data_IF_403700698518
#
_entry.id   IF_403700698518
#
_cell.length_a   1.000
_cell.length_b   1.000
_cell.length_c   1.000
_cell.angle_alpha   90.00
_cell.angle_beta   90.00
_cell.angle_gamma   90.00
#
_symmetry.space_group_name_H-M   'P 1'
#
loop_
_entity.id
_entity.type
_entity.pdbx_description
1 polymer ?
#
# COMPACT_ATOMS: atom_id res chain seq x y z
N UNK A 1 15.57 -23.30 -3.37
CA UNK A 1 15.32 -22.25 -2.39
C UNK A 1 14.87 -22.43 -0.61
N UNK A 2 14.34 -22.06 0.02
CA UNK A 2 13.30 -22.01 0.98
C UNK A 2 12.25 -21.14 1.23
N UNK A 3 11.41 -22.30 1.26
CA UNK A 3 10.14 -21.83 0.85
C UNK A 3 9.38 -21.02 2.30
N UNK A 4 8.94 -19.97 2.19
CA UNK A 4 8.15 -19.02 2.95
C UNK A 4 6.35 -18.69 2.58
N UNK A 5 5.92 -18.21 3.61
CA UNK A 5 4.54 -18.00 2.77
C UNK A 5 4.27 -16.23 3.85
N UNK A 6 3.48 -15.73 3.09
CA UNK A 6 3.03 -14.86 3.45
C UNK A 6 1.33 -14.00 3.23
N UNK A 7 0.77 -13.68 4.15
CA UNK A 7 -0.66 -13.10 3.78
C UNK A 7 -0.80 -11.66 3.51
N UNK A 8 -1.29 -11.09 2.53
CA UNK A 8 -1.70 -9.62 2.06
C UNK A 8 -3.45 -9.59 1.59
N UNK A 9 -3.84 -8.61 1.90
CA UNK A 9 -5.40 -7.95 1.84
C UNK A 9 -5.62 -8.03 0.39
N UNK A 10 -4.37 -7.69 -0.40
CA UNK A 10 -4.49 -7.15 -1.71
C UNK A 10 -3.10 -7.48 -2.12
N UNK A 11 -3.37 -8.34 -3.33
CA UNK A 11 -2.15 -8.82 -4.43
C UNK A 11 -1.86 -8.22 -5.12
N UNK A 12 -2.05 -6.95 -5.73
CA UNK A 12 -1.66 -5.98 -6.95
C UNK A 12 -0.86 -7.22 -7.94
N UNK A 13 -2.12 -7.92 -8.43
CA UNK A 13 -1.61 -9.16 -9.53
C UNK A 13 -0.01 -9.70 -9.15
N UNK A 14 0.31 -10.05 -7.96
CA UNK A 14 1.76 -11.25 -7.93
C UNK A 14 0.85 -11.87 -8.91
N UNK A 15 1.93 -13.09 -9.48
CA UNK A 15 1.74 -14.14 -10.07
C UNK A 15 3.17 -15.20 -9.58
N UNK A 16 2.31 -16.35 -10.26
CA UNK A 16 3.89 -17.92 -10.21
C UNK A 16 5.14 -16.76 -11.36
N UNK A 17 6.02 -16.71 -10.55
CA UNK A 17 7.30 -15.64 -11.39
C UNK A 17 7.63 -14.86 -11.08
N UNK A 18 6.41 -14.20 -10.11
CA UNK A 18 6.57 -12.84 -9.57
C UNK A 18 8.14 -12.51 -9.01
N UNK A 19 9.07 -11.55 -9.01
CA UNK A 19 10.47 -11.60 -8.35
C UNK A 19 9.74 -11.52 -7.07
N UNK A 20 11.18 -11.74 -6.11
CA UNK A 20 11.21 -11.40 -4.73
C UNK A 20 12.69 -10.95 -4.66
N UNK A 21 12.53 -9.89 -3.93
CA UNK A 21 13.54 -9.18 -3.39
C UNK A 21 13.45 -9.17 -1.83
N UNK A 22 15.22 -8.96 -0.95
CA UNK A 22 15.64 -9.16 -0.13
C UNK A 22 16.64 -7.26 0.46
N UNK A 23 16.11 -7.04 0.54
CA UNK A 23 16.60 -5.31 0.78
C UNK A 23 16.85 -4.86 -0.43
N UNK A 24 16.10 -4.93 -1.15
CA UNK A 24 16.21 -4.31 -2.76
C UNK A 24 16.75 -5.45 -3.49
N UNK A 25 17.52 -6.53 -3.06
CA UNK A 25 18.32 -7.43 -3.96
C UNK A 25 17.27 -8.82 -4.64
N UNK A 26 17.33 -8.54 -5.36
CA UNK A 26 16.29 -10.52 -6.13
C UNK A 26 16.68 -11.26 -5.58
N UNK A 27 16.39 -11.93 -4.65
CA UNK A 27 16.89 -13.39 -4.01
C UNK A 27 15.89 -14.77 -4.26
N UNK A 28 14.69 -14.31 -5.38
CA UNK A 28 13.58 -15.57 -5.53
C UNK A 28 12.15 -15.14 -6.49
N UNK A 29 11.61 -15.54 -6.06
CA UNK A 29 10.16 -15.76 -6.57
C UNK A 29 9.06 -16.05 -6.16
N UNK A 30 7.61 -15.52 -6.62
CA UNK A 30 6.47 -16.12 -5.97
C UNK A 30 6.46 -17.50 -6.77
N UNK A 31 6.09 -18.47 -5.85
CA UNK A 31 5.51 -20.09 -6.12
C UNK A 31 4.19 -19.83 -6.58
N UNK A 32 3.08 -19.75 -5.93
CA UNK A 32 1.82 -19.79 -6.06
C UNK A 32 0.91 -18.64 -5.22
N UNK A 33 -0.42 -18.29 -5.69
CA UNK A 33 -0.99 -17.22 -4.94
C UNK A 33 -2.05 -17.88 -4.96
N UNK A 34 -3.07 -17.60 -3.87
CA UNK A 34 -4.30 -18.17 -3.77
C UNK A 34 -5.25 -17.39 -2.96
N UNK A 35 -6.79 -17.84 -2.53
CA UNK A 35 -7.35 -17.02 -1.49
C UNK A 35 -7.04 -18.51 -0.56
N UNK A 36 -6.99 -17.97 0.51
CA UNK A 36 -6.74 -18.49 1.89
C UNK A 36 -7.72 -19.40 2.32
N UNK A 37 -7.75 -20.85 1.96
CA UNK A 37 -9.08 -21.44 2.11
C UNK A 37 -9.08 -21.44 4.07
N UNK A 38 -8.45 -20.79 4.69
CA UNK A 38 -9.15 -20.69 6.29
C UNK A 38 -9.68 -19.32 6.62
N UNK A 39 -8.95 -18.53 5.55
CA UNK A 39 -9.88 -16.89 5.92
C UNK A 39 -9.48 -16.22 4.16
N UNK A 40 -10.88 -15.96 3.93
CA UNK A 40 -11.78 -15.90 1.90
C UNK A 40 -10.89 -14.13 2.10
N UNK A 41 -10.86 -13.65 3.83
CA UNK A 41 -10.41 -11.94 3.64
C UNK A 41 -9.03 -11.82 3.13
N UNK A 42 -7.90 -12.85 2.95
CA UNK A 42 -6.75 -12.84 2.79
C UNK A 42 -6.42 -13.79 1.76
N UNK A 43 -5.24 -12.94 0.97
CA UNK A 43 -4.48 -13.88 -0.35
C UNK A 43 -3.25 -14.49 0.62
N UNK A 44 -3.42 -15.77 0.19
CA UNK A 44 -1.86 -16.45 0.84
C UNK A 44 -0.78 -16.71 -0.47
N UNK A 45 0.39 -16.25 -0.70
CA UNK A 45 1.53 -16.01 -1.34
C UNK A 45 2.13 -17.13 -0.53
N UNK A 46 2.82 -17.95 -1.78
CA UNK A 46 4.14 -18.78 -1.31
C UNK A 46 5.10 -18.57 -1.73
N UNK A 47 6.09 -17.98 -1.33
CA UNK A 47 7.75 -18.02 -1.73
C UNK A 47 8.28 -18.63 -2.09
N UNK A 48 9.55 -18.65 -2.72
CA UNK A 48 10.57 -19.21 -3.11
C UNK A 48 11.73 -18.49 -3.04
N UNK A 49 13.06 -18.16 -1.76
CA UNK A 49 14.09 -17.50 -1.76
C UNK A 49 15.47 -18.23 -1.96
N UNK A 50 16.34 -17.61 -2.01
CA UNK A 50 17.50 -18.73 -2.37
C UNK A 50 18.30 -18.88 -0.58
N UNK A 51 19.05 -20.14 -0.90
CA UNK A 51 19.55 -20.86 0.48
C UNK A 51 20.58 -19.67 1.20
N UNK A 52 20.81 -18.70 0.46
CA UNK A 52 21.84 -17.65 0.73
C UNK A 52 21.00 -16.18 1.79
N UNK A 53 19.98 -16.48 0.96
CA UNK A 53 19.09 -14.77 1.69
C UNK A 53 19.01 -14.92 2.97
N UNK A 54 19.60 -13.96 4.07
CA UNK A 54 19.40 -14.24 5.09
C UNK A 54 17.68 -13.84 5.75
N UNK A 55 16.65 -14.37 5.78
CA UNK A 55 15.68 -14.36 5.80
C UNK A 55 15.40 -14.52 7.54
N UNK A 56 14.95 -13.21 8.50
CA UNK A 56 15.04 -13.17 9.92
C UNK A 56 13.37 -13.58 10.13
N UNK A 57 13.00 -14.45 11.67
CA UNK A 57 11.88 -14.04 12.29
C UNK A 57 11.46 -12.77 12.44
N UNK A 58 12.17 -11.71 12.03
CA UNK A 58 11.35 -10.13 12.17
C UNK A 58 11.52 -9.68 10.55
N UNK A 59 11.92 -10.53 10.00
CA UNK A 59 11.73 -9.78 8.18
C UNK A 59 10.40 -9.66 7.98
N UNK A 60 9.88 -8.21 7.34
CA UNK A 60 8.39 -8.33 7.22
C UNK A 60 8.36 -8.34 5.51
N UNK A 61 7.24 -9.04 4.91
CA UNK A 61 7.32 -9.18 3.67
C UNK A 61 6.16 -8.26 3.11
N UNK A 62 6.29 -7.96 2.29
CA UNK A 62 5.54 -6.62 1.45
C UNK A 62 5.27 -5.97 -0.32
N UNK A 63 3.94 -6.20 -0.43
CA UNK A 63 3.71 -5.92 -1.86
C UNK A 63 4.58 -4.31 -1.71
N UNK A 64 5.38 -4.37 -3.00
CA UNK A 64 6.25 -3.03 -3.90
C UNK A 64 6.36 -3.01 -4.53
N UNK A 65 6.73 -1.90 -5.55
CA UNK A 65 6.74 -1.76 -7.01
C UNK A 65 8.26 -0.84 -6.95
N UNK A 66 8.39 -0.09 -8.35
CA UNK A 66 9.51 0.59 -8.31
C UNK A 66 9.37 1.35 -9.09
N UNK A 67 7.35 1.80 -9.13
CA UNK A 67 7.00 3.01 -9.65
C UNK A 67 5.59 2.99 -9.52
N UNK A 68 4.68 3.93 -10.23
CA UNK A 68 3.21 3.78 -10.31
C UNK A 68 3.14 2.84 -11.12
N UNK A 69 3.53 2.71 -12.35
CA UNK A 69 2.96 1.75 -13.58
C UNK A 69 4.28 0.53 -13.06
N UNK A 70 4.88 0.38 -12.37
CA UNK A 70 5.66 -0.92 -12.30
C UNK A 70 4.81 -2.02 -12.25
N UNK A 71 5.49 -3.05 -12.23
CA UNK A 71 4.53 -4.29 -11.80
C UNK A 71 4.98 -4.65 -10.42
N UNK A 72 4.15 -5.43 -9.53
CA UNK A 72 4.71 -5.30 -8.21
C UNK A 72 5.20 -6.31 -8.08
N UNK A 73 6.28 -6.78 -7.08
CA UNK A 73 6.97 -7.71 -6.43
C UNK A 73 6.53 -7.84 -5.09
N UNK A 74 7.19 -9.01 -4.34
CA UNK A 74 7.52 -9.22 -2.99
C UNK A 74 8.97 -8.79 -2.12
N UNK A 75 8.98 -7.28 -1.20
CA UNK A 75 9.93 -7.40 -0.70
C UNK A 75 10.33 -7.49 0.46
N UNK A 76 11.29 -7.89 0.85
CA UNK A 76 11.31 -8.92 2.31
C UNK A 76 12.13 -7.88 2.99
N UNK A 77 12.41 -7.26 4.12
CA UNK A 77 13.27 -6.05 5.00
C UNK A 77 14.08 -7.29 5.88
N UNK A 78 15.38 -6.82 5.83
CA UNK A 78 16.55 -7.51 6.35
C UNK A 78 16.14 -7.36 7.65
N UNK A 79 15.73 -7.50 8.40
CA UNK A 79 15.09 -7.78 9.76
C UNK A 79 16.20 -6.93 10.80
N UNK A 80 16.75 -7.18 12.04
CA UNK A 80 17.66 -6.58 13.14
C UNK A 80 18.34 -7.57 12.54
N UNK A 81 19.55 -7.17 13.46
CA UNK A 81 20.71 -8.06 13.29
C UNK A 81 20.88 -9.27 14.53
N UNK A 82 19.84 -9.03 15.50
CA UNK A 82 19.82 -9.88 16.63
C UNK A 82 18.48 -11.10 16.27
N UNK A 83 18.33 -10.76 15.41
CA UNK A 83 16.72 -11.65 15.11
C UNK A 83 17.26 -13.24 14.45
N UNK A 84 17.11 -14.41 14.74
CA UNK A 84 17.07 -15.64 14.51
C UNK A 84 16.37 -15.95 12.91
N UNK A 85 17.63 -16.66 12.26
CA UNK A 85 16.67 -17.07 11.24
C UNK A 85 15.29 -17.82 11.36
N UNK A 86 14.58 -17.31 9.87
CA UNK A 86 13.53 -17.83 9.63
C UNK A 86 13.30 -19.43 9.21
N UNK A 87 12.42 -20.00 9.92
CA UNK A 87 12.69 -21.50 9.54
C UNK A 87 11.64 -21.78 8.40
N UNK A 88 12.59 -22.68 7.62
CA UNK A 88 11.36 -22.86 6.42
C UNK A 88 10.56 -23.62 6.62
N UNK A 89 9.42 -22.83 5.49
CA UNK A 89 7.92 -22.66 5.40
C UNK A 89 7.19 -22.08 6.79
N UNK A 90 8.50 -21.24 7.25
CA UNK A 90 7.44 -20.42 8.23
C UNK A 90 6.32 -19.12 7.62
N UNK A 91 5.25 -18.60 8.25
CA UNK A 91 4.60 -17.59 7.77
C UNK A 91 5.53 -16.15 8.22
N UNK A 92 5.97 -15.34 7.09
CA UNK A 92 6.38 -14.19 6.93
C UNK A 92 5.69 -12.60 7.72
N UNK A 93 6.01 -12.11 8.68
CA UNK A 93 4.89 -11.02 8.90
C UNK A 93 5.10 -10.20 7.92
N UNK A 94 3.79 -9.87 7.49
CA UNK A 94 3.70 -9.21 6.32
C UNK A 94 2.82 -7.57 7.15
N UNK A 95 3.14 -6.35 5.73
CA UNK A 95 2.49 -5.19 5.52
C UNK A 95 1.78 -5.21 4.81
N UNK A 96 1.01 -4.27 4.61
CA UNK A 96 0.23 -3.71 3.94
C UNK A 96 0.79 -2.48 3.15
N UNK A 97 1.36 -2.05 2.33
CA UNK A 97 2.08 -0.84 2.03
C UNK A 97 0.96 -0.33 1.25
N UNK A 98 0.72 0.91 1.86
CA UNK A 98 -0.25 2.15 1.08
C UNK A 98 0.44 2.86 0.26
N UNK A 99 0.08 1.56 -0.88
CA UNK A 99 0.36 2.26 -2.40
C UNK A 99 -0.24 3.82 -2.39
N UNK A 100 0.58 4.84 -3.37
CA UNK A 100 0.04 5.83 -3.78
C UNK A 100 -1.10 5.60 -4.64
N UNK A 101 -1.90 4.59 -5.09
CA UNK A 101 -3.48 4.13 -5.03
C UNK A 101 -4.48 5.09 -4.51
N UNK A 102 -4.50 4.93 -2.68
CA UNK A 102 -4.98 5.72 -1.89
C UNK A 102 -4.56 7.56 -2.16
N UNK A 103 -3.83 7.56 -2.62
CA UNK A 103 -3.57 8.98 -2.88
C UNK A 103 -4.88 9.68 -3.64
N UNK A 104 -4.69 8.77 -4.76
CA UNK A 104 -6.14 9.01 -6.12
C UNK A 104 -7.19 9.02 -4.84
N UNK A 105 -7.48 8.23 -4.23
CA UNK A 105 -8.90 8.11 -3.52
C UNK A 105 -9.15 9.24 -2.63
N UNK A 106 -7.72 10.08 -2.21
CA UNK A 106 -7.73 11.08 -1.20
C UNK A 106 -8.00 12.11 -1.77
N UNK A 107 -7.05 12.13 -3.17
CA UNK A 107 -7.80 13.69 -3.91
C UNK A 107 -9.01 13.57 -4.21
N UNK A 108 -9.27 13.13 -4.93
CA UNK A 108 -11.03 12.58 -5.43
C UNK A 108 -11.97 12.89 -3.86
N UNK A 109 -11.41 12.62 -2.76
CA UNK A 109 -12.37 13.20 -1.36
C UNK A 109 -11.55 14.64 -1.09
N UNK A 110 -11.18 14.81 -1.77
CA UNK A 110 -10.46 16.62 -1.32
C UNK A 110 -11.42 17.39 -2.90
N UNK A 111 -11.51 17.26 -3.77
CA UNK A 111 -12.48 17.79 -4.53
C UNK A 111 -13.66 18.85 -3.97
N UNK A 112 -14.33 17.86 -3.70
CA UNK A 112 -16.14 18.25 -2.97
C UNK A 112 -15.79 19.76 -1.47
N UNK A 113 -14.59 19.31 -0.94
CA UNK A 113 -14.31 19.91 0.40
C UNK A 113 -14.06 21.50 -0.39
N UNK A 114 -12.90 21.62 -1.41
CA UNK A 114 -12.76 22.68 -1.99
C UNK A 114 -14.04 23.61 -3.07
N UNK A 115 -14.62 23.12 -3.38
CA UNK A 115 -15.98 23.32 -4.29
C UNK A 115 -16.69 23.88 -2.97
N UNK A 116 -16.96 22.93 -2.04
CA UNK A 116 -17.48 23.98 -0.93
C UNK A 116 -16.91 24.98 -0.19
N UNK A 117 -15.80 25.05 -0.18
CA UNK A 117 -14.67 26.27 0.32
C UNK A 117 -15.08 27.51 -0.12
N UNK A 118 -15.46 27.26 -1.43
CA UNK A 118 -15.13 28.38 -2.58
C UNK A 118 -16.63 28.87 -2.70
N UNK A 119 -17.81 28.30 -2.79
CA UNK A 119 -19.14 28.12 -2.53
C UNK A 119 -19.27 29.10 -1.45
N UNK A 120 -19.22 28.88 -0.11
CA UNK A 120 -19.31 29.33 0.57
C UNK A 120 -18.58 30.93 1.02
N UNK A 121 -17.42 30.93 0.56
CA UNK A 121 -16.82 32.08 0.27
C UNK A 121 -17.60 33.11 -0.41
N UNK A 122 -17.82 32.40 -1.97
CA UNK A 122 -19.09 33.58 -2.46
C UNK A 122 -19.95 33.86 -1.97
N UNK A 123 -20.93 33.01 -1.33
CA UNK A 123 -21.99 33.23 -0.81
C UNK A 123 -21.89 34.43 0.13
N UNK A 124 -20.81 34.25 1.26
CA UNK A 124 -20.64 35.44 2.06
C UNK A 124 -20.07 36.33 1.70
N UNK A 125 -19.61 37.06 0.49
CA UNK A 125 -19.24 38.55 -0.37
C UNK A 125 -20.65 38.70 -0.46
N UNK A 126 -21.33 38.02 -1.32
CA UNK A 126 -22.68 38.30 -1.60
C UNK A 126 -22.98 38.97 -0.87
N UNK A 127 -23.37 38.54 0.98
CA UNK A 127 -24.21 37.99 1.92
C UNK A 127 -23.73 40.01 1.95
N UNK A 128 -22.03 40.02 2.29
CA UNK A 128 -21.83 41.41 2.87
C UNK A 128 -21.88 42.44 1.77
N UNK A 129 -21.98 42.32 0.42
CA UNK A 129 -22.75 43.16 -0.92
C UNK A 129 -23.79 43.73 -0.25
N UNK A 130 -24.83 42.80 -0.33
CA UNK A 130 -26.18 42.93 -0.06
C UNK A 130 -26.23 44.10 1.26
N UNK A 131 -25.46 43.38 2.54
CA UNK A 131 -25.58 44.07 3.80
C UNK A 131 -25.35 45.81 3.60
N UNK A 132 -24.13 46.20 2.79
CA UNK A 132 -23.82 47.51 2.53
C UNK A 132 -24.83 48.12 1.34
N UNK A 133 -25.06 47.14 0.65
CA UNK A 133 -26.36 48.22 -0.16
C UNK A 133 -27.27 48.41 1.03
N UNK A 134 -27.88 47.46 1.47
CA UNK A 134 -29.32 48.25 2.48
C UNK A 134 -28.74 49.22 3.36
N UNK A 135 -27.27 49.24 3.92
CA UNK A 135 -27.15 50.37 5.16
C UNK A 135 -26.79 51.90 4.31
N UNK A 136 -26.24 51.60 2.86
CA UNK A 136 -25.94 52.93 2.19
C UNK A 136 -27.21 53.07 1.15
N UNK A 137 -28.27 52.96 1.13
CA UNK A 137 -28.99 53.24 -0.20
C UNK A 137 -28.72 54.66 -0.70
N UNK A 138 -27.91 54.59 -2.00
CA UNK A 138 -27.71 55.60 -2.77
C UNK A 138 -28.71 56.52 -3.42
N UNK A 139 -28.88 57.53 -3.06
CA UNK A 139 -29.83 58.56 -3.52
C UNK A 139 -29.57 58.80 -4.87
#
# INVERSE_FOLDING_TARGET
GVSHRLYLKFSGGVQPGTPVRYGGLRVGSVQSVRVDPGDSTRIEVNVIVDRDAPVKTDSVARLSSLGLLSDYYIEISTGTPQAAMASPDSVLRSSETTALANLGDTIDSLVPQIRTAVDKLTVNLDTLQTTIERILPTR
#
